data_IF_029797263020
#
_entry.id   IF_029797263020
#
_cell.length_a   1.000
_cell.length_b   1.000
_cell.length_c   1.000
_cell.angle_alpha   90.00
_cell.angle_beta   90.00
_cell.angle_gamma   90.00
#
_symmetry.space_group_name_H-M   'P 1'
#
loop_
_entity.id
_entity.type
_entity.pdbx_description
1 polymer ?
#
# COMPACT_ATOMS: atom_id res chain seq x y z
N UNK A 1 27.19 -9.72 1.56
CA UNK A 1 26.01 -9.39 1.74
C UNK A 1 25.24 -9.80 3.15
N UNK A 2 24.36 -8.55 3.37
CA UNK A 2 23.85 -8.73 5.25
C UNK A 2 22.60 -9.68 5.29
N UNK A 3 22.85 -10.62 6.00
CA UNK A 3 22.28 -11.78 6.06
C UNK A 3 20.80 -11.35 6.13
N UNK A 4 19.99 -11.89 5.50
CA UNK A 4 17.96 -11.02 5.41
C UNK A 4 17.50 -11.90 6.59
N UNK A 5 16.99 -11.19 7.63
CA UNK A 5 16.63 -12.20 8.66
C UNK A 5 15.33 -12.74 8.23
N UNK A 6 14.90 -14.28 8.82
CA UNK A 6 14.01 -15.28 8.02
C UNK A 6 12.90 -14.34 8.42
N UNK A 7 12.39 -13.45 9.55
CA UNK A 7 11.35 -13.41 9.93
C UNK A 7 10.60 -12.14 8.45
N UNK A 8 11.67 -11.80 7.90
CA UNK A 8 11.63 -10.67 6.84
C UNK A 8 10.78 -11.87 5.08
N UNK A 9 10.53 -13.05 5.52
CA UNK A 9 10.68 -13.97 4.61
C UNK A 9 9.25 -15.01 4.66
N UNK A 10 9.09 -14.49 6.39
CA UNK A 10 8.00 -15.24 6.47
C UNK A 10 6.07 -14.68 5.95
N UNK A 11 5.75 -15.17 5.69
CA UNK A 11 3.97 -15.16 5.90
C UNK A 11 3.52 -14.24 6.87
N UNK A 12 2.95 -13.35 6.98
CA UNK A 12 2.26 -12.28 7.97
C UNK A 12 0.79 -12.33 7.80
N UNK A 13 0.01 -12.07 8.65
CA UNK A 13 -1.71 -11.73 8.33
C UNK A 13 -1.67 -10.96 6.89
N UNK A 14 -1.33 -10.16 7.07
CA UNK A 14 -1.40 -8.65 5.79
C UNK A 14 -0.19 -8.88 4.43
N UNK A 15 0.93 -9.37 4.86
CA UNK A 15 1.49 -9.86 3.40
C UNK A 15 1.30 -11.52 3.46
N UNK A 16 -0.09 -12.15 3.02
CA UNK A 16 -0.46 -13.51 3.25
C UNK A 16 -0.03 -13.98 1.41
N UNK A 17 1.45 -14.10 1.26
CA UNK A 17 1.86 -14.90 0.06
C UNK A 17 1.48 -16.01 -0.12
N UNK A 18 1.53 -16.80 0.73
CA UNK A 18 1.17 -18.43 0.74
C UNK A 18 -0.38 -18.15 -0.11
N UNK A 19 -0.88 -17.50 -0.06
CA UNK A 19 -2.50 -17.35 -0.95
C UNK A 19 -2.30 -17.87 -2.28
N UNK A 20 -3.36 -18.91 -2.53
CA UNK A 20 -3.52 -19.35 -3.83
C UNK A 20 -3.29 -18.26 -4.93
N UNK A 21 -4.16 -16.93 -5.43
CA UNK A 21 -4.02 -16.14 -6.03
C UNK A 21 -3.26 -15.56 -6.19
N UNK A 22 -2.01 -15.20 -5.08
CA UNK A 22 -1.30 -14.30 -4.93
C UNK A 22 -0.01 -15.67 -5.27
N UNK A 23 0.39 -16.37 -5.13
CA UNK A 23 0.99 -17.52 -5.76
C UNK A 23 0.98 -17.46 -7.41
N UNK A 24 -0.09 -17.94 -7.92
CA UNK A 24 -0.77 -17.92 -8.89
C UNK A 24 -0.17 -16.37 -9.72
N UNK A 25 -0.15 -15.58 -9.35
CA UNK A 25 0.17 -14.01 -9.99
C UNK A 25 1.27 -14.10 -9.86
N UNK A 26 2.38 -14.17 -8.83
CA UNK A 26 3.97 -14.72 -9.03
C UNK A 26 4.09 -15.21 -10.02
N UNK A 27 3.59 -16.39 -10.32
CA UNK A 27 4.35 -17.67 -10.88
C UNK A 27 4.17 -17.37 -12.26
N UNK A 28 2.83 -16.15 -12.69
CA UNK A 28 2.82 -15.82 -14.15
C UNK A 28 3.69 -14.67 -14.88
N UNK A 29 4.78 -14.05 -13.39
CA UNK A 29 5.42 -12.42 -13.48
C UNK A 29 6.39 -12.90 -13.69
N UNK A 30 7.46 -14.02 -12.98
CA UNK A 30 8.67 -14.02 -12.58
C UNK A 30 8.73 -15.49 -12.99
N UNK A 31 10.12 -15.80 -13.33
CA UNK A 31 10.89 -16.90 -13.62
C UNK A 31 11.71 -17.30 -12.62
N UNK A 32 12.13 -18.42 -12.32
CA UNK A 32 12.71 -19.36 -11.42
C UNK A 32 14.47 -18.63 -10.96
N UNK A 33 14.64 -18.42 -12.08
CA UNK A 33 16.42 -17.43 -12.95
C UNK A 33 16.69 -16.10 -12.75
N UNK A 34 15.68 -15.04 -12.69
CA UNK A 34 15.52 -14.00 -12.29
C UNK A 34 16.22 -13.38 -11.27
N UNK A 35 17.02 -12.37 -11.01
CA UNK A 35 17.74 -11.92 -10.07
C UNK A 35 16.67 -11.52 -9.09
N UNK A 36 16.91 -11.57 -7.77
CA UNK A 36 15.81 -10.85 -6.42
C UNK A 36 15.12 -9.34 -7.15
N UNK A 37 16.30 -9.06 -7.35
CA UNK A 37 15.54 -7.22 -7.78
C UNK A 37 14.84 -7.25 -8.89
N UNK A 38 15.32 -8.18 -10.00
CA UNK A 38 14.47 -8.23 -10.86
C UNK A 38 12.88 -8.43 -10.83
N UNK A 39 12.71 -9.96 -9.83
CA UNK A 39 11.65 -10.57 -9.39
C UNK A 39 10.74 -9.28 -9.05
N UNK A 40 11.52 -8.81 -7.58
CA UNK A 40 10.82 -7.63 -6.87
C UNK A 40 10.58 -6.02 -8.18
N UNK A 41 10.75 -5.98 -9.19
CA UNK A 41 10.97 -4.83 -10.01
C UNK A 41 9.45 -5.06 -10.82
N UNK A 42 9.50 -6.48 -10.97
CA UNK A 42 8.38 -7.30 -12.26
C UNK A 42 7.15 -7.01 -11.80
N UNK A 43 6.75 -7.75 -10.52
CA UNK A 43 6.07 -7.59 -8.82
C UNK A 43 6.01 -5.99 -8.94
N UNK A 44 6.37 -5.20 -8.49
CA UNK A 44 6.14 -4.05 -8.35
C UNK A 44 5.26 -3.49 -9.40
N UNK A 45 5.94 -3.37 -10.68
CA UNK A 45 5.23 -3.38 -11.88
C UNK A 45 3.81 -3.27 -12.16
N UNK A 46 3.75 -4.61 -12.10
CA UNK A 46 2.32 -5.01 -11.75
C UNK A 46 1.76 -5.49 -11.40
N UNK A 47 1.77 -4.70 -10.09
CA UNK A 47 0.79 -4.32 -9.13
C UNK A 47 0.24 -2.82 -9.38
N UNK A 48 1.72 -2.08 -9.69
CA UNK A 48 1.39 -0.49 -10.11
C UNK A 48 0.50 -0.81 -11.26
N UNK A 49 0.75 -0.95 -12.23
CA UNK A 49 0.01 -1.22 -13.67
C UNK A 49 -1.33 -1.73 -13.38
N UNK A 50 -1.71 -3.04 -12.68
CA UNK A 50 -2.68 -3.72 -12.89
C UNK A 50 -3.96 -3.52 -11.77
N UNK A 51 -3.62 -3.05 -10.57
CA UNK A 51 -4.52 -2.73 -9.27
C UNK A 51 -4.35 -1.11 -9.05
N UNK A 52 -5.60 -0.41 -9.62
CA UNK A 52 -6.10 0.79 -9.34
C UNK A 52 -5.85 1.50 -7.93
N UNK A 53 -5.48 2.59 -7.93
CA UNK A 53 -5.33 3.33 -6.52
C UNK A 53 -6.30 4.10 -6.56
N UNK A 54 -7.03 4.14 -5.33
CA UNK A 54 -7.93 4.86 -4.98
C UNK A 54 -7.90 4.72 -3.46
N UNK A 55 -7.85 6.24 -2.96
CA UNK A 55 -7.87 6.47 -1.78
C UNK A 55 -9.03 6.52 -0.73
N UNK A 56 -10.19 6.66 -1.71
CA UNK A 56 -11.75 6.81 -0.77
C UNK A 56 -12.25 5.44 -0.78
N UNK A 57 -11.56 4.14 -1.60
CA UNK A 57 -11.61 3.30 -1.00
C UNK A 57 -11.00 2.44 -0.05
N UNK A 58 -10.30 3.28 0.92
CA UNK A 58 -9.88 3.01 2.13
C UNK A 58 -10.71 2.21 3.09
N UNK A 59 -9.89 1.14 3.70
CA UNK A 59 -11.04 0.46 4.58
C UNK A 59 -10.14 -0.16 5.62
N UNK A 60 -10.00 0.58 7.17
CA UNK A 60 -9.74 -0.16 7.90
C UNK A 60 -10.31 -1.63 8.92
N UNK A 61 -10.80 -2.46 7.68
CA UNK A 61 -11.16 -3.33 8.13
C UNK A 61 -10.18 -4.60 7.96
N UNK A 62 -10.18 -5.29 9.14
CA UNK A 62 -8.50 -5.96 9.12
C UNK A 62 -8.21 -7.69 7.48
N UNK A 63 -9.53 -7.74 7.38
CA UNK A 63 -9.57 -9.02 6.32
C UNK A 63 -9.55 -8.12 4.97
N UNK A 64 -9.78 -6.68 4.31
CA UNK A 64 -9.83 -5.87 3.24
C UNK A 64 -8.72 -5.54 3.21
N UNK A 65 -7.40 -5.66 4.27
CA UNK A 65 -5.69 -5.10 4.58
C UNK A 65 -5.05 -5.83 4.02
N UNK A 66 -5.36 -7.00 3.84
CA UNK A 66 -4.34 -8.74 3.33
C UNK A 66 -4.03 -7.79 1.62
N UNK A 67 -2.79 -8.51 1.23
CA UNK A 67 -2.17 -8.77 0.01
C UNK A 67 -3.31 -9.47 -1.00
N UNK A 68 -4.06 -10.79 -0.64
CA UNK A 68 -4.94 -11.33 -1.46
C UNK A 68 -5.95 -10.41 -1.92
N UNK A 69 -6.53 -9.89 -0.48
CA UNK A 69 -7.94 -8.83 -0.41
C UNK A 69 -7.14 -8.31 -1.85
N UNK A 70 -6.11 -7.36 -1.55
CA UNK A 70 -5.96 -6.45 -2.42
C UNK A 70 -5.76 -6.36 -4.12
N UNK A 71 -5.25 -8.31 -3.99
CA UNK A 71 -4.95 -8.75 -5.42
C UNK A 71 -6.24 -8.63 -6.34
N UNK A 72 -7.59 -9.35 -5.71
CA UNK A 72 -8.65 -9.40 -5.63
C UNK A 72 -9.89 -8.64 -6.03
N UNK A 73 -9.50 -7.46 -5.30
CA UNK A 73 -10.53 -6.08 -5.58
C UNK A 73 -9.99 -5.44 -6.62
N UNK A 74 -8.58 -5.48 -6.78
CA UNK A 74 -7.85 -5.16 -8.03
C UNK A 74 -7.90 -3.27 -7.48
N UNK A 75 -8.03 -2.95 -6.27
CA UNK A 75 -7.98 -1.55 -5.69
C UNK A 75 -7.47 -1.75 -4.47
N UNK A 76 -6.52 -0.84 -4.25
CA UNK A 76 -5.97 -0.10 -3.21
C UNK A 76 -5.49 1.02 -2.80
N UNK A 77 -4.91 1.41 -1.57
CA UNK A 77 -4.51 2.39 -1.47
C UNK A 77 -2.89 2.74 -0.23
N UNK A 78 -2.59 4.03 0.33
CA UNK A 78 -1.02 3.80 0.29
C UNK A 78 -0.86 2.60 1.64
N UNK A 79 -2.18 2.08 2.30
CA UNK A 79 -1.92 1.28 3.26
C UNK A 79 -1.01 -0.18 2.67
N UNK A 80 -1.76 -0.40 1.63
CA UNK A 80 -1.47 -2.11 0.90
C UNK A 80 -1.02 -2.01 -0.47
N UNK A 81 -1.21 -0.54 -0.73
CA UNK A 81 -0.18 -0.41 -2.41
C UNK A 81 0.62 0.69 -2.13
N UNK A 82 2.23 0.39 -2.20
CA UNK A 82 3.43 1.01 -2.59
C UNK A 82 2.86 2.05 -4.13
N UNK A 83 3.43 3.70 -3.43
CA UNK A 83 2.93 4.81 -4.68
C UNK A 83 4.15 4.58 -5.60
N UNK A 84 5.32 4.28 -5.03
CA UNK A 84 6.52 4.30 -5.90
C UNK A 84 7.76 2.96 -5.46
N UNK A 85 8.92 2.78 -6.09
CA UNK A 85 10.01 1.33 -5.88
C UNK A 85 9.97 1.58 -6.79
N UNK A 86 11.87 1.77 -6.11
CA UNK A 86 13.08 1.63 -7.54
C UNK A 86 13.83 0.24 -7.21
N UNK A 87 13.73 -0.22 -5.71
CA UNK A 87 14.95 -1.34 -5.60
C UNK A 87 15.51 -1.14 -4.70
N UNK A 88 15.78 0.65 -4.70
CA UNK A 88 17.07 0.63 -3.85
C UNK A 88 16.78 1.98 -3.19
N UNK A 89 16.11 2.87 -3.55
CA UNK A 89 15.52 3.84 -1.96
C UNK A 89 14.28 3.27 -1.56
N UNK A 90 14.52 4.19 -0.52
CA UNK A 90 12.49 4.12 0.62
C UNK A 90 11.43 4.49 -0.85
N UNK A 91 10.73 3.93 -0.29
CA UNK A 91 9.11 4.54 -1.29
C UNK A 91 8.79 5.89 -0.30
N UNK A 92 8.99 7.16 -0.34
CA UNK A 92 8.88 8.16 0.55
C UNK A 92 7.53 9.58 -0.83
N UNK A 93 6.76 9.66 -0.20
CA UNK A 93 5.82 10.73 -0.70
C UNK A 93 6.22 12.04 -0.91
N UNK A 94 6.54 12.14 -2.14
CA UNK A 94 6.92 13.80 -2.59
C UNK A 94 6.78 14.69 -1.69
N UNK A 95 7.68 15.40 -0.57
CA UNK A 95 6.84 16.55 0.17
C UNK A 95 6.57 18.03 -1.16
N UNK A 96 6.68 17.91 -2.11
CA UNK A 96 6.27 19.14 -2.83
C UNK A 96 5.43 18.77 -4.02
N UNK A 97 4.27 19.29 -4.44
CA UNK A 97 3.39 19.04 -5.26
C UNK A 97 3.79 19.50 -6.78
N UNK A 98 3.35 19.77 -7.77
CA UNK A 98 3.25 19.74 -9.11
C UNK A 98 3.83 21.45 -9.12
N UNK A 99 3.66 22.19 -8.16
CA UNK A 99 3.84 23.52 -8.63
C UNK A 99 5.05 23.75 -7.90
N UNK A 100 5.85 23.19 -7.49
CA UNK A 100 6.86 22.83 -6.30
C UNK A 100 7.04 23.47 -5.18
N UNK A 101 5.59 23.76 -4.77
CA UNK A 101 5.18 24.22 -3.44
C UNK A 101 5.22 23.37 -2.28
N UNK A 102 5.91 23.06 -1.36
CA UNK A 102 5.93 22.35 0.17
C UNK A 102 3.97 22.20 0.63
N UNK A 103 4.22 21.21 0.31
CA UNK A 103 2.70 20.20 1.05
C UNK A 103 2.79 19.15 1.46
N UNK A 104 3.82 18.52 1.90
CA UNK A 104 4.26 17.56 3.07
C UNK A 104 5.31 17.57 3.69
N UNK A 105 5.51 17.24 4.95
CA UNK A 105 6.43 16.79 5.74
C UNK A 105 6.85 15.82 6.64
N UNK A 106 7.48 15.30 6.60
CA UNK A 106 7.67 14.00 7.62
C UNK A 106 8.41 14.50 8.94
N UNK A 107 7.27 14.44 10.27
CA UNK A 107 7.12 15.17 11.45
C UNK A 107 7.91 13.92 12.43
N UNK A 108 7.63 13.24 12.33
CA UNK A 108 7.60 11.40 13.34
C UNK A 108 7.97 10.55 12.51
N UNK A 109 8.82 9.86 12.21
CA UNK A 109 8.96 8.36 12.38
C UNK A 109 8.53 7.04 13.60
N UNK A 110 7.76 6.45 13.15
CA UNK A 110 7.17 5.66 14.23
C UNK A 110 7.53 4.12 14.35
N UNK A 111 8.83 3.66 13.78
CA UNK A 111 9.30 2.64 13.62
C UNK A 111 9.34 2.24 12.40
N UNK A 112 10.33 0.39 12.33
CA UNK A 112 9.76 -0.55 11.13
C UNK A 112 9.52 -1.59 11.70
N UNK A 113 8.35 -2.72 10.95
CA UNK A 113 7.39 -3.55 11.75
C UNK A 113 7.46 -4.53 11.02
N UNK A 114 8.14 -5.76 11.02
CA UNK A 114 7.71 -7.14 10.17
C UNK A 114 6.06 -7.00 9.02
N UNK A 115 5.29 -6.52 9.94
CA UNK A 115 3.90 -6.77 9.70
C UNK A 115 3.12 -5.26 9.84
N UNK A 116 2.08 -5.33 9.36
CA UNK A 116 1.53 -3.92 9.42
C UNK A 116 1.08 -4.45 11.69
N UNK A 117 1.49 -2.91 11.83
CA UNK A 117 0.93 -2.98 13.21
C UNK A 117 -0.65 -2.37 13.78
N UNK A 118 -1.49 -3.06 13.47
CA UNK A 118 -3.07 -3.30 12.88
C UNK A 118 -3.61 -2.15 13.97
N UNK A 119 -3.38 -2.92 15.50
CA UNK A 119 -3.99 -2.87 16.25
C UNK A 119 -3.82 -1.08 16.68
N UNK A 120 -2.01 -0.94 16.65
CA UNK A 120 -1.71 0.77 17.11
C UNK A 120 -2.48 1.42 16.11
N UNK A 121 -2.32 0.99 14.85
CA UNK A 121 -2.60 1.87 13.64
C UNK A 121 -3.92 2.56 13.69
N UNK A 122 -5.01 1.21 13.86
CA UNK A 122 -6.18 1.70 14.28
C UNK A 122 -6.71 2.48 15.21
N UNK A 123 -6.31 2.02 16.77
CA UNK A 123 -6.11 2.68 17.64
C UNK A 123 -5.84 4.61 17.79
N UNK A 124 -4.68 4.84 16.36
CA UNK A 124 -4.52 6.27 16.58
C UNK A 124 -4.82 6.87 15.21
N UNK A 125 -5.48 6.15 14.38
CA UNK A 125 -6.64 6.40 13.34
C UNK A 125 -7.62 7.07 14.28
N UNK A 126 -8.32 6.47 15.32
CA UNK A 126 -9.51 6.82 15.66
C UNK A 126 -9.26 7.80 16.88
N UNK A 127 -7.62 8.36 17.50
CA UNK A 127 -7.45 9.21 18.52
C UNK A 127 -7.30 10.56 17.42
N UNK A 128 -6.88 10.25 16.28
CA UNK A 128 -5.96 11.54 15.71
C UNK A 128 -6.32 11.92 14.72
N UNK A 129 -7.45 11.21 14.37
CA UNK A 129 -8.31 11.21 12.98
C UNK A 129 -9.66 10.63 12.82
N UNK A 130 -10.45 11.00 14.22
CA UNK A 130 -11.89 10.89 14.07
C UNK A 130 -12.88 10.94 13.29
N UNK A 131 -13.02 12.14 12.71
CA UNK A 131 -13.20 12.63 11.37
C UNK A 131 -13.39 11.74 10.45
N UNK A 132 -12.05 11.36 10.02
CA UNK A 132 -12.08 10.47 8.94
C UNK A 132 -12.24 9.27 8.92
N UNK A 133 -12.29 8.50 10.29
CA UNK A 133 -12.68 7.43 10.88
C UNK A 133 -14.49 6.95 10.36
N UNK A 134 -15.02 8.21 10.89
CA UNK A 134 -16.27 8.52 10.75
C UNK A 134 -16.84 8.56 9.61
N UNK A 135 -16.27 9.29 8.00
CA UNK A 135 -16.59 9.13 6.69
C UNK A 135 -16.14 7.78 6.31
N UNK A 136 -15.13 7.19 6.63
CA UNK A 136 -14.70 5.80 5.81
C UNK A 136 -15.07 5.15 6.46
N UNK A 137 -16.47 4.96 7.64
CA UNK A 137 -17.11 3.78 7.63
C UNK A 137 -18.68 4.39 7.14
N UNK A 138 -18.71 5.37 6.30
CA UNK A 138 -20.08 5.88 5.96
C UNK A 138 -20.16 6.12 4.49
N UNK A 139 -18.85 6.43 3.59
CA UNK A 139 -19.48 6.71 1.61
C UNK A 139 -17.97 5.83 1.54
N UNK A 140 -18.46 5.45 0.42
CA UNK A 140 -17.42 5.09 -1.19
C UNK A 140 -17.44 6.45 -1.75
N UNK A 141 -16.44 7.61 -1.60
CA UNK A 141 -16.35 8.29 -2.53
C UNK A 141 -15.67 8.20 -4.03
N UNK A 142 -15.98 8.89 -4.89
CA UNK A 142 -15.93 8.89 -6.30
C UNK A 142 -14.32 9.36 -6.54
N UNK A 143 -13.69 9.47 -6.92
CA UNK A 143 -13.13 10.08 -7.56
C UNK A 143 -13.33 10.64 -8.46
N UNK A 144 -14.09 10.54 -9.73
CA UNK A 144 -14.31 10.61 -11.13
C UNK A 144 -15.49 12.00 -10.70
N UNK A 145 -16.07 12.27 -9.71
CA UNK A 145 -17.01 13.10 -9.55
C UNK A 145 -16.14 14.72 -9.06
N UNK A 146 -15.03 14.48 -8.48
CA UNK A 146 -14.77 15.47 -7.69
C UNK A 146 -13.33 16.97 -8.25
N UNK A 147 -13.40 15.56 -9.91
CA UNK A 147 -12.19 16.34 -10.83
C UNK A 147 -13.11 17.94 -11.57
N UNK A 148 -14.40 17.77 -11.54
CA UNK A 148 -15.39 18.81 -12.15
C UNK A 148 -15.89 19.56 -11.20
N UNK A 149 -15.64 20.00 -9.79
CA UNK A 149 -16.12 20.67 -9.02
C UNK A 149 -15.07 21.57 -8.90
N UNK A 150 -14.27 23.06 -9.58
CA UNK A 150 -14.05 24.06 -8.99
C UNK A 150 -14.43 25.01 -10.23
N UNK A 151 -15.12 25.67 -9.75
CA UNK A 151 -14.93 27.12 -9.81
C UNK A 151 -16.14 27.59 -8.96
N UNK A 152 -15.60 28.30 -7.92
CA UNK A 152 -16.08 29.99 -7.40
C UNK A 152 -14.33 30.99 -6.63
#
# INVERSE_FOLDING_TARGET
MNSIDPAWLAATEFIDYQHPAIQEFVATRVGAGDAAKDKALKLYYAVRDGIRYDPYSASMRRDALRASSTLEKRVGYCVNKALDFDGEHDSQMHPYNSANQRHMEYVRQRGEFDDLPYDELVADMVRLYPQLVAVSEGQAGDFDRESVLRPT
#
